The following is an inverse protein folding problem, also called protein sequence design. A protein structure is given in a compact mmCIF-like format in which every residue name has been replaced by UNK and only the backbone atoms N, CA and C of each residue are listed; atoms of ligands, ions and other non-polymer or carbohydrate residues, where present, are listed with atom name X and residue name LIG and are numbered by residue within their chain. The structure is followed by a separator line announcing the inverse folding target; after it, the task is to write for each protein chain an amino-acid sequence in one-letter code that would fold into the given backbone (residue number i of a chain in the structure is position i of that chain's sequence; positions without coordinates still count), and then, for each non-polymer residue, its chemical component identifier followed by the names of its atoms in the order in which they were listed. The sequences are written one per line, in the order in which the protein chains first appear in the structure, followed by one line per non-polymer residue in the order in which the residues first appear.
data_IF_224192420919
#
_entry.id   IF_224192420919
#
_cell.length_a   1.000
_cell.length_b   1.000
_cell.length_c   1.000
_cell.angle_alpha   90.00
_cell.angle_beta   90.00
_cell.angle_gamma   90.00
#
_symmetry.space_group_name_H-M   'P 1'
#
loop_
_entity.id
_entity.type
_entity.pdbx_description
1 polymer ?
#
# COMPACT_ATOMS: atom_id res chain seq x y z
N UNK A 1 -20.38 3.60 -16.53
CA UNK A 1 -20.79 2.67 -15.55
C UNK A 1 -20.99 3.20 -14.19
N UNK A 2 -22.27 3.13 -13.26
CA UNK A 2 -22.19 3.25 -12.39
C UNK A 2 -21.27 2.94 -11.01
N UNK A 3 -20.56 1.86 -11.57
CA UNK A 3 -19.57 1.36 -10.36
C UNK A 3 -18.36 2.21 -10.60
N UNK A 4 -18.11 3.04 -11.53
CA UNK A 4 -16.74 4.21 -11.17
C UNK A 4 -17.57 5.35 -10.26
N UNK A 5 -18.68 5.59 -10.24
CA UNK A 5 -19.37 6.49 -9.09
C UNK A 5 -19.54 6.33 -7.64
N UNK A 6 -19.90 4.28 -7.34
CA UNK A 6 -19.58 4.50 -6.32
C UNK A 6 -18.15 3.92 -5.98
N UNK A 7 -17.16 3.64 -6.95
CA UNK A 7 -16.26 3.73 -6.83
C UNK A 7 -15.43 5.10 -5.66
N UNK A 8 -15.23 6.35 -6.16
CA UNK A 8 -14.92 7.37 -6.57
C UNK A 8 -15.68 7.88 -4.91
N UNK A 9 -17.36 7.26 -4.96
CA UNK A 9 -17.23 7.62 -3.32
C UNK A 9 -16.92 6.87 -2.40
N UNK A 10 -16.48 5.35 -2.58
CA UNK A 10 -15.88 4.59 -1.59
C UNK A 10 -14.26 5.07 -1.24
N UNK A 11 -13.81 5.72 -2.19
CA UNK A 11 -12.47 6.48 -1.87
C UNK A 11 -12.83 7.27 -1.51
N UNK A 12 -13.57 8.40 -1.38
CA UNK A 12 -13.38 9.71 -0.39
C UNK A 12 -13.78 8.88 1.08
N UNK A 13 -14.47 8.13 1.28
CA UNK A 13 -15.45 7.59 2.54
C UNK A 13 -13.97 7.54 2.97
N UNK A 14 -13.12 6.19 2.05
CA UNK A 14 -11.90 5.54 2.74
C UNK A 14 -11.16 6.82 3.05
N UNK A 15 -10.87 7.44 2.32
CA UNK A 15 -9.65 8.42 2.49
C UNK A 15 -10.31 9.36 4.18
N UNK A 16 -11.11 9.89 4.07
CA UNK A 16 -11.99 10.44 5.10
C UNK A 16 -12.09 9.52 7.08
N UNK A 17 -12.27 8.25 7.03
CA UNK A 17 -12.46 7.47 7.53
C UNK A 17 -10.48 7.43 8.02
N UNK A 18 -9.82 7.35 7.15
CA UNK A 18 -8.16 7.26 7.36
C UNK A 18 -7.31 8.27 7.97
N UNK A 19 -7.90 9.68 7.49
CA UNK A 19 -7.12 10.62 7.55
C UNK A 19 -8.14 11.79 8.93
N UNK A 20 -9.48 11.13 8.75
CA UNK A 20 -10.03 11.99 9.77
C UNK A 20 -10.87 11.43 10.99
N UNK A 21 -10.51 10.28 11.04
CA UNK A 21 -11.45 9.24 12.26
C UNK A 21 -10.12 8.72 13.05
N UNK A 22 -10.44 8.48 14.41
CA UNK A 22 -9.59 7.81 15.56
C UNK A 22 -9.03 6.38 15.28
N UNK A 23 -10.42 5.81 14.23
CA UNK A 23 -10.16 4.56 13.80
C UNK A 23 -9.23 4.33 12.91
N UNK A 24 -9.12 5.33 11.95
CA UNK A 24 -7.67 5.59 11.02
C UNK A 24 -6.48 6.07 11.21
N UNK A 25 -6.55 6.66 12.54
CA UNK A 25 -5.22 6.62 13.36
C UNK A 25 -4.35 5.71 14.27
N UNK A 26 -5.46 5.10 14.60
CA UNK A 26 -5.17 3.25 15.15
C UNK A 26 -4.46 2.34 14.18
N UNK A 27 -5.42 2.53 12.42
CA UNK A 27 -5.29 1.74 12.01
C UNK A 27 -3.71 1.70 11.72
N UNK A 28 -3.08 3.04 11.34
CA UNK A 28 -1.81 3.53 10.58
C UNK A 28 -0.72 3.02 12.12
N UNK A 29 -1.70 3.95 13.31
CA UNK A 29 -0.10 3.62 14.28
C UNK A 29 0.26 2.16 14.50
N UNK A 30 -0.67 1.50 14.34
CA UNK A 30 -0.57 -0.15 14.74
C UNK A 30 0.28 -0.80 13.59
N UNK A 31 -0.38 0.01 12.36
CA UNK A 31 0.81 -0.60 11.21
C UNK A 31 1.90 -0.31 11.27
N UNK A 32 2.25 1.00 11.93
CA UNK A 32 3.92 1.76 12.11
C UNK A 32 4.52 0.70 13.09
N UNK A 33 3.89 0.45 14.46
CA UNK A 33 4.87 -0.38 15.26
C UNK A 33 3.22 -0.86 16.33
N UNK A 34 3.08 -1.76 15.78
CA UNK A 34 1.92 -2.55 16.46
C UNK A 34 2.47 -2.44 18.19
N UNK A 35 3.75 -2.34 18.75
CA UNK A 35 4.41 -2.55 20.11
C UNK A 35 4.45 -1.35 20.92
N UNK A 36 4.79 -0.47 19.73
CA UNK A 36 4.87 1.24 20.37
C UNK A 36 2.92 1.35 20.31
N UNK A 37 1.80 1.17 19.67
CA UNK A 37 1.05 1.24 19.84
C UNK A 37 -0.14 0.58 21.11
N UNK A 38 0.27 -0.61 21.43
CA UNK A 38 -0.04 -1.36 22.85
C UNK A 38 0.42 -0.42 23.85
N UNK A 39 1.86 -0.18 23.78
CA UNK A 39 2.07 0.97 25.10
C UNK A 39 1.83 2.12 25.02
N UNK A 40 1.01 2.40 24.05
CA UNK A 40 0.20 3.89 24.02
C UNK A 40 -1.46 3.42 24.26
N UNK A 41 -1.58 2.34 24.83
CA UNK A 41 -3.08 1.70 25.10
C UNK A 41 -4.41 1.79 24.01
N UNK A 42 -3.71 1.45 22.49
CA UNK A 42 -4.18 0.79 21.92
C UNK A 42 -4.52 -0.66 21.72
N UNK A 43 -6.09 -1.19 21.15
CA UNK A 43 -5.44 -3.00 21.24
C UNK A 43 -5.55 -3.22 19.69
N UNK A 44 -3.80 -3.65 19.02
CA UNK A 44 -3.57 -4.16 18.18
C UNK A 44 -4.63 -5.37 17.83
N UNK A 45 -4.22 -6.14 18.37
CA UNK A 45 -5.29 -7.17 17.84
C UNK A 45 -6.92 -6.90 17.10
N UNK A 46 -7.45 -5.48 18.04
CA UNK A 46 -8.89 -5.08 17.85
C UNK A 46 -8.62 -4.46 16.17
N UNK A 47 -7.73 -4.06 16.16
CA UNK A 47 -7.85 -2.70 14.78
C UNK A 47 -7.35 -3.58 13.98
N UNK A 48 -6.41 -4.53 13.71
CA UNK A 48 -5.84 -5.26 12.78
C UNK A 48 -7.49 -6.16 12.42
N UNK A 49 -7.92 -6.84 13.05
CA UNK A 49 -9.56 -7.39 12.75
C UNK A 49 -10.56 -6.20 11.99
N UNK A 50 -10.53 -5.22 12.71
CA UNK A 50 -11.14 -4.24 12.26
C UNK A 50 -10.92 -3.91 10.58
N UNK A 51 -9.27 -3.38 10.46
CA UNK A 51 -8.78 -2.84 9.14
C UNK A 51 -9.40 -3.95 8.08
N UNK A 52 -9.10 -5.88 8.54
CA UNK A 52 -9.44 -6.76 7.81
C UNK A 52 -10.89 -7.06 7.36
N UNK A 53 -12.22 -6.70 8.10
CA UNK A 53 -13.03 -6.59 7.91
C UNK A 53 -13.29 -5.40 6.92
N UNK A 54 -12.90 -4.11 6.76
CA UNK A 54 -13.11 -3.29 6.33
C UNK A 54 -12.39 -3.37 4.95
N UNK A 55 -11.11 -4.01 4.97
CA UNK A 55 -11.04 -4.38 3.45
C UNK A 55 -11.66 -5.85 2.86
N UNK A 56 -11.96 -6.15 3.58
CA UNK A 56 -12.74 -7.46 2.69
C UNK A 56 -14.21 -7.40 2.28
N UNK A 57 -14.82 -6.42 3.25
CA UNK A 57 -16.26 -5.97 2.85
C UNK A 57 -16.11 -4.71 1.13
N UNK A 58 -15.02 -4.12 1.37
CA UNK A 58 -14.61 -3.25 0.47
C UNK A 58 -14.09 -4.39 -1.19
N UNK A 59 -13.63 -5.35 -0.63
CA UNK A 59 -13.36 -6.35 -1.98
C UNK A 59 -14.52 -7.11 -2.31
N UNK A 60 -15.60 -7.39 -1.37
CA UNK A 60 -16.83 -7.71 -1.72
C UNK A 60 -17.50 -6.63 -2.30
N UNK A 61 -17.74 -5.22 -1.98
CA UNK A 61 -18.17 -5.06 -3.26
C UNK A 61 -17.50 -4.36 -4.40
N UNK A 62 -16.47 -4.64 -4.77
CA UNK A 62 -15.60 -4.81 -6.24
C UNK A 62 -15.98 -5.85 -6.78
N UNK A 63 -16.47 -7.16 -5.77
CA UNK A 63 -16.69 -8.34 -6.66
C UNK A 63 -18.44 -8.15 -7.29
N UNK A 64 -19.03 -7.42 -6.57
CA UNK A 64 -20.17 -7.55 -7.19
C UNK A 64 -20.55 -6.04 -8.15
N UNK A 65 -19.40 -5.04 -8.04
CA UNK A 65 -19.26 -4.28 -9.09
C UNK A 65 -19.28 -4.92 -10.22
N UNK A 66 -17.75 -5.81 -10.43
CA UNK A 66 -17.43 -6.56 -11.25
C UNK A 66 -18.39 -7.20 -12.07
N UNK A 67 -18.94 -8.48 -11.20
CA UNK A 67 -19.69 -9.10 -11.44
C UNK A 67 -21.35 -8.77 -12.05
N UNK A 68 -22.22 -8.02 -11.44
CA UNK A 68 -23.50 -7.38 -11.86
C UNK A 68 -22.73 -6.22 -12.74
N UNK A 69 -22.21 -5.04 -12.44
CA UNK A 69 -21.81 -4.21 -13.40
C UNK A 69 -21.18 -4.50 -14.89
N UNK A 70 -20.48 -5.07 -15.09
CA UNK A 70 -20.07 -5.18 -16.08
C UNK A 70 -20.26 -6.74 -16.53
N UNK A 71 -20.74 -7.82 -16.18
CA UNK A 71 -21.01 -8.94 -16.84
C UNK A 71 -22.62 -8.80 -17.06
N UNK A 72 -23.40 -8.04 -16.23
CA UNK A 72 -24.72 -8.51 -15.96
C UNK A 72 -25.53 -9.81 -15.75
N UNK A 73 -24.05 -10.62 -15.67
CA UNK A 73 -24.94 -12.52 -15.80
C UNK A 73 -23.81 -13.19 -14.96
N UNK A 74 -24.25 -14.03 -14.28
CA UNK A 74 -23.38 -15.13 -13.52
C UNK A 74 -23.06 -15.69 -14.58
N UNK A 75 -22.00 -16.37 -14.00
CA UNK A 75 -21.44 -17.24 -14.35
C UNK A 75 -20.43 -17.70 -14.06
N UNK A 76 -20.17 -19.31 -13.96
CA UNK A 76 -19.20 -20.16 -13.52
C UNK A 76 -17.91 -19.65 -13.58
N UNK A 77 -16.81 -18.98 -13.21
CA UNK A 77 -15.07 -19.17 -13.65
C UNK A 77 -14.68 -20.28 -13.58
N UNK A 78 -13.83 -21.01 -13.62
CA UNK A 78 -13.06 -22.49 -13.54
C UNK A 78 -11.61 -21.91 -13.63
N UNK A 79 -11.84 -20.47 -13.17
CA UNK A 79 -9.94 -20.17 -13.14
C UNK A 79 -10.18 -19.14 -12.08
N UNK A 80 -9.33 -18.74 -11.08
CA UNK A 80 -8.81 -17.60 -10.36
C UNK A 80 -8.75 -16.19 -11.13
N UNK A 81 -9.83 -15.56 -10.67
CA UNK A 81 -9.44 -13.81 -11.33
C UNK A 81 -8.79 -12.94 -11.08
N UNK A 82 -7.71 -12.82 -11.92
CA UNK A 82 -6.32 -11.88 -11.50
C UNK A 82 -6.58 -10.73 -10.91
N UNK A 83 -8.06 -10.12 -10.92
CA UNK A 83 -8.02 -8.81 -10.20
C UNK A 83 -7.86 -8.50 -9.22
N UNK A 84 -7.86 -9.17 -8.05
CA UNK A 84 -7.30 -9.25 -6.86
C UNK A 84 -5.72 -8.55 -6.81
N UNK A 85 -4.76 -9.26 -7.81
CA UNK A 85 -3.43 -9.26 -8.14
C UNK A 85 -3.14 -8.14 -8.31
N UNK A 86 -4.22 -7.64 -9.58
CA UNK A 86 -4.07 -6.08 -9.92
C UNK A 86 -4.01 -5.23 -9.16
N UNK A 87 -5.12 -5.15 -7.75
CA UNK A 87 -5.39 -4.69 -7.05
C UNK A 87 -4.40 -4.24 -6.04
N UNK A 88 -3.56 -5.63 -5.93
CA UNK A 88 -2.46 -5.21 -4.75
C UNK A 88 -1.08 -4.08 -5.56
N UNK A 89 -1.43 -4.58 -6.96
CA UNK A 89 -0.31 -3.77 -7.50
C UNK A 89 -0.64 -2.24 -7.76
N UNK A 90 -2.15 -2.08 -8.04
CA UNK A 90 -2.45 -0.93 -7.53
C UNK A 90 -2.00 0.03 -6.49
N UNK A 91 -2.43 -0.45 -5.48
CA UNK A 91 -1.71 -0.19 -4.24
C UNK A 91 -0.55 -0.03 -3.74
N UNK A 92 0.56 -0.73 -3.99
CA UNK A 92 1.44 -0.60 -4.19
C UNK A 92 2.23 0.32 -5.63
N UNK A 93 1.96 0.42 -6.04
CA UNK A 93 2.16 1.70 -7.34
C UNK A 93 1.51 2.99 -6.44
N UNK A 94 0.46 3.28 -5.79
CA UNK A 94 -0.37 4.28 -5.43
C UNK A 94 0.43 4.53 -3.69
N UNK A 95 1.48 3.78 -3.19
CA UNK A 95 1.98 3.79 -2.39
C UNK A 95 1.48 3.97 -0.70
N UNK A 96 0.22 3.46 -1.06
CA UNK A 96 -1.01 3.47 0.16
C UNK A 96 -1.29 5.07 0.00
N UNK A 97 -1.82 6.21 -0.53
CA UNK A 97 -2.17 7.24 -0.52
C UNK A 97 -2.96 6.97 -1.24
N UNK A 98 -4.47 8.01 -0.96
CA UNK A 98 -5.63 7.41 -1.89
C UNK A 98 -5.54 8.48 -2.90
N UNK A 99 -4.88 9.48 -3.38
CA UNK A 99 -4.31 10.07 -5.07
C UNK A 99 -3.55 8.99 -5.66
N UNK A 100 -3.00 8.73 -4.63
CA UNK A 100 -1.66 7.45 -5.39
C UNK A 100 -2.44 6.26 -6.08
N UNK A 101 -3.79 5.64 -4.89
CA UNK A 101 -4.17 4.31 -5.47
C UNK A 101 -4.79 5.26 -6.88
N UNK A 102 -5.39 6.51 -6.56
CA UNK A 102 -6.74 6.52 -8.37
C UNK A 102 -5.88 6.96 -9.22
N UNK A 103 -4.75 7.26 -9.08
CA UNK A 103 -3.97 7.69 -10.17
C UNK A 103 -3.04 6.10 -10.50
N UNK A 104 -2.86 5.40 -9.96
CA UNK A 104 -2.74 4.46 -10.08
C UNK A 104 -3.36 3.46 -10.67
N UNK A 105 -4.82 3.30 -10.28
CA UNK A 105 -5.93 2.54 -11.01
C UNK A 105 -6.47 3.19 -12.53
N UNK A 106 -6.10 4.54 -12.24
CA UNK A 106 -6.41 5.22 -13.90
C UNK A 106 -5.57 4.78 -14.96
N UNK A 107 -4.68 4.60 -14.40
CA UNK A 107 -3.23 4.07 -15.73
C UNK A 107 -3.16 2.54 -15.44
N UNK A 108 -3.45 1.56 -14.94
CA UNK A 108 -4.01 0.34 -14.57
C UNK A 108 -5.27 -0.15 -15.94
N UNK A 109 -5.93 0.83 -15.76
CA UNK A 109 -7.69 1.22 -16.72
C UNK A 109 -7.23 1.64 -17.79
N UNK A 110 -6.28 2.14 -18.37
CA UNK A 110 -6.02 2.74 -20.15
C UNK A 110 -5.13 1.47 -20.52
N UNK A 111 -4.32 1.27 -19.25
CA UNK A 111 -3.46 -0.13 -19.99
C UNK A 111 -4.58 -1.37 -20.51
N UNK A 112 -5.25 -1.76 -19.62
CA UNK A 112 -5.89 -2.78 -19.67
C UNK A 112 -6.66 -2.80 -21.12
N UNK A 113 -7.32 -1.62 -21.16
CA UNK A 113 -8.08 -0.94 -22.09
C UNK A 113 -7.41 -0.91 -23.25
N UNK A 114 -6.37 -0.62 -23.56
CA UNK A 114 -5.49 -0.62 -25.24
C UNK A 114 -5.18 -1.70 -25.35
N UNK A 115 -4.82 -2.60 -24.49
CA UNK A 115 -4.76 -4.25 -24.46
C UNK A 115 -5.86 -4.73 -25.36
N UNK A 116 -6.77 -4.38 -24.83
CA UNK A 116 -7.95 -5.18 -24.80
C UNK A 116 -8.08 -4.57 -27.04
N UNK A 117 -8.08 -3.22 -26.87
CA UNK A 117 -7.87 -2.84 -27.90
C UNK A 117 -6.59 -3.21 -29.58
N UNK A 118 -5.45 -3.58 -29.01
CA UNK A 118 -4.66 -4.20 -29.50
C UNK A 118 -5.20 -4.97 -30.29
N UNK A 119 -5.98 -6.27 -29.54
CA UNK A 119 -6.40 -7.25 -30.10
C UNK A 119 -7.24 -7.23 -31.59
N UNK A 120 -8.06 -6.08 -31.73
CA UNK A 120 -8.49 -5.73 -32.89
C UNK A 120 -7.55 -5.65 -34.16
N UNK A 121 -6.55 -5.43 -34.14
CA UNK A 121 -5.33 -5.15 -34.66
C UNK A 121 -4.31 -6.34 -35.09
N UNK A 122 -4.91 -7.45 -34.18
CA UNK A 122 -4.38 -9.02 -34.65
C UNK A 122 -3.23 -9.07 -33.55
N UNK A 123 -2.86 -8.58 -32.98
CA UNK A 123 -1.87 -8.84 -31.70
C UNK A 123 -2.47 -9.43 -30.48
N UNK A 124 -1.86 -10.72 -30.12
CA UNK A 124 -2.21 -11.66 -29.11
C UNK A 124 -2.22 -11.00 -27.51
N UNK A 125 -3.26 -11.24 -27.02
CA UNK A 125 -3.95 -10.71 -26.23
C UNK A 125 -2.57 -10.76 -25.16
N UNK A 126 -1.54 -11.85 -25.21
CA UNK A 126 -0.73 -12.13 -23.74
C UNK A 126 0.30 -10.84 -23.74
N UNK A 127 0.58 -9.99 -25.04
CA UNK A 127 1.84 -9.40 -25.13
C UNK A 127 1.08 -8.25 -24.25
N UNK A 128 0.27 -7.65 -24.15
CA UNK A 128 -0.61 -7.20 -23.00
C UNK A 128 -0.55 -7.62 -21.40
N UNK A 129 -0.60 -8.41 -21.63
CA UNK A 129 -1.72 -9.17 -20.24
C UNK A 129 0.32 -9.22 -19.87
N UNK A 130 1.33 -9.20 -20.16
CA UNK A 130 2.84 -9.68 -20.09
C UNK A 130 3.55 -7.98 -19.56
N UNK A 131 2.67 -6.77 -20.06
CA UNK A 131 3.20 -6.16 -20.05
C UNK A 131 3.04 -5.39 -18.69
N UNK A 132 1.64 -5.75 -17.33
CA UNK A 132 1.41 -5.38 -16.34
C UNK A 132 2.14 -6.11 -15.44
N UNK A 133 2.38 -7.52 -15.50
CA UNK A 133 3.09 -7.75 -14.44
C UNK A 133 5.12 -7.18 -14.20
N UNK A 134 5.31 -7.05 -15.79
CA UNK A 134 6.33 -6.41 -16.06
C UNK A 134 6.63 -4.74 -15.19
N UNK A 135 5.70 -4.14 -15.35
CA UNK A 135 5.19 -2.70 -14.32
C UNK A 135 5.17 -3.06 -13.22
N UNK A 136 4.70 -4.13 -12.66
CA UNK A 136 4.71 -4.68 -11.36
C UNK A 136 5.90 -4.92 -10.72
N UNK A 137 6.51 -5.59 -11.01
CA UNK A 137 8.34 -5.93 -11.28
C UNK A 137 9.17 -4.80 -11.12
N UNK A 138 8.86 -3.50 -11.76
CA UNK A 138 10.40 -2.25 -11.86
C UNK A 138 9.40 -1.83 -10.49
N UNK A 139 8.28 -2.03 -10.22
CA UNK A 139 7.55 -1.04 -9.16
C UNK A 139 8.28 -1.60 -8.01
N UNK A 140 8.19 -3.19 -7.64
CA UNK A 140 8.29 -3.78 -6.84
C UNK A 140 10.42 -3.53 -6.15
N UNK A 141 10.61 -3.81 -7.40
CA UNK A 141 12.34 -3.33 -7.30
C UNK A 141 12.80 -2.06 -6.65
N UNK A 142 12.08 -1.25 -6.97
CA UNK A 142 11.90 0.54 -6.66
C UNK A 142 11.57 0.47 -4.81
N UNK A 143 11.11 -0.36 -4.86
CA UNK A 143 10.61 -0.49 -3.12
C UNK A 143 11.35 -1.05 -2.31
N UNK A 144 12.25 -2.74 -3.34
CA UNK A 144 12.90 -3.06 -2.44
C UNK A 144 13.99 -2.21 -2.23
N UNK A 145 15.14 -1.87 -3.43
CA UNK A 145 16.36 -0.93 -3.63
C UNK A 145 16.06 0.42 -2.15
N UNK A 146 15.27 1.23 -2.04
CA UNK A 146 14.32 2.22 -1.27
C UNK A 146 14.59 1.37 0.24
N UNK A 147 14.11 0.41 0.36
CA UNK A 147 14.24 -0.80 1.45
C UNK A 147 15.98 -0.54 2.03
N UNK A 148 16.23 -1.72 1.07
CA UNK A 148 17.59 -2.12 1.24
C UNK A 148 18.75 -0.79 1.44
N UNK A 149 18.47 0.44 0.61
CA UNK A 149 19.07 1.27 0.57
C UNK A 149 19.01 2.44 1.92
N UNK A 150 17.87 2.25 2.75
CA UNK A 150 17.23 2.59 4.03
C UNK A 150 18.09 2.09 4.94
N UNK A 151 18.35 0.85 4.83
CA UNK A 151 19.00 -0.05 6.10
C UNK A 151 20.17 0.49 6.28
N UNK A 152 20.93 0.18 4.82
CA UNK A 152 22.30 0.38 4.82
C UNK A 152 23.02 1.65 5.58
N UNK A 153 22.05 3.01 4.84
CA UNK A 153 22.39 4.09 5.13
C UNK A 153 22.47 4.19 6.46
N UNK A 154 21.08 4.04 6.99
CA UNK A 154 20.55 3.87 8.44
C UNK A 154 21.67 3.45 9.56
N UNK A 155 22.46 2.11 9.04
CA UNK A 155 23.51 1.37 9.77
C UNK A 155 24.19 2.24 10.25
N UNK A 156 24.81 2.83 8.88
CA UNK A 156 26.30 3.57 8.90
C UNK A 156 26.01 5.15 10.05
N UNK A 157 24.50 5.92 10.28
CA UNK A 157 24.83 6.83 10.83
C UNK A 157 24.72 6.08 12.85
N UNK A 158 23.85 5.02 12.72
CA UNK A 158 23.78 4.45 13.73
C UNK A 158 24.98 4.50 14.76
N UNK A 159 26.04 3.80 13.92
CA UNK A 159 27.32 3.80 13.93
C UNK A 159 28.14 4.65 14.32
N UNK A 160 27.77 5.90 13.15
CA UNK A 160 28.58 6.97 13.54
C UNK A 160 28.37 8.04 14.81
N UNK A 161 26.92 7.91 15.20
CA UNK A 161 26.69 8.53 16.05
C UNK A 161 26.93 8.12 17.61
N UNK A 162 27.31 6.60 17.38
CA UNK A 162 27.78 5.95 18.68
C UNK A 162 29.00 6.20 18.69
N UNK A 163 30.44 6.58 17.67
CA UNK A 163 31.27 6.49 17.76
C UNK A 163 31.67 8.03 18.27
N UNK A 164 30.79 9.31 17.44
CA UNK A 164 30.94 10.01 17.94
C UNK A 164 30.86 10.35 19.93
N UNK A 165 29.81 9.92 20.55
CA UNK A 165 29.62 9.97 21.69
C UNK A 165 30.61 9.31 22.59
N UNK A 166 31.46 7.84 22.35
CA UNK A 166 32.41 7.06 22.32
C UNK A 166 33.59 8.09 22.58
N UNK A 167 33.83 8.67 21.55
CA UNK A 167 35.33 9.79 21.14
C UNK A 167 34.85 10.99 22.43
N UNK A 168 34.14 11.57 22.40
CA UNK A 168 33.64 12.88 22.99
C UNK A 168 34.62 12.88 24.57
N UNK A 169 35.66 13.41 24.84
CA UNK A 169 36.09 13.58 26.03
C UNK A 169 35.53 13.87 27.13
N UNK A 170 35.74 12.98 28.05
CA UNK A 170 34.59 13.21 29.32
C UNK A 170 35.64 14.75 30.19
N UNK A 171 35.49 15.54 29.76
CA UNK A 171 35.56 16.97 30.34
C UNK A 171 34.75 17.30 31.82
N UNK A 172 34.10 16.28 32.13
CA UNK A 172 33.31 16.50 33.41
C UNK A 172 33.67 15.90 34.99
N UNK A 173 34.80 14.87 34.65
CA UNK A 173 35.27 14.49 35.60
C UNK A 173 36.65 15.46 36.83
N UNK A 174 37.04 16.61 36.30
CA UNK A 174 38.07 16.93 36.40
C UNK A 174 37.83 18.52 37.44
N UNK A 175 36.39 18.78 37.21
CA UNK A 175 35.81 20.11 38.14
C UNK A 175 35.35 19.89 39.90
N UNK A 176 35.32 18.46 40.07
CA UNK A 176 34.96 18.51 41.73
C UNK A 176 36.01 17.96 42.49
N UNK A 177 37.00 17.95 42.66
CA UNK A 177 37.92 18.35 43.27
C UNK A 177 38.99 18.92 43.73
N UNK A 178 38.13 20.26 44.47
CA UNK A 178 38.90 21.15 44.92
C UNK A 178 38.15 22.50 45.94
N UNK A 179 37.44 21.80 47.10
CA UNK A 179 36.94 22.20 47.94
C UNK A 179 37.40 21.52 49.35
#
# INVERSE_FOLDING_TARGET
NMGIILALVFLVLVWFLMKRTTLGFEIRSVGLNPFASEYAGMSSKRTIVISMIISGTLAGLGGVVYGLGTFMNYFVQGTSVSIGFDGMAVSLLGNGSSVGILLSALLFSILKLGGQGMQFSGIPSELANSVIPLIIFFVAINYIVRVGLAKVMGGKKEVATVQEIESAPNEESEKGGKV
#
